data_IF_242879381402
#
_entry.id   IF_242879381402
#
_cell.length_a   1.000
_cell.length_b   1.000
_cell.length_c   1.000
_cell.angle_alpha   90.00
_cell.angle_beta   90.00
_cell.angle_gamma   90.00
#
_symmetry.space_group_name_H-M   'P 1'
#
loop_
_entity.id
_entity.type
_entity.pdbx_description
1 polymer ?
#
# COMPACT_ATOMS: atom_id res chain seq x y z
N UNK A 1 6.90 14.15 -17.22
CA UNK A 1 8.96 14.18 -17.65
C UNK A 1 9.76 14.11 -16.95
N UNK A 2 10.09 15.39 -16.77
CA UNK A 2 11.24 15.74 -15.96
C UNK A 2 11.43 15.61 -14.35
N UNK A 3 9.83 15.77 -13.39
CA UNK A 3 10.11 15.99 -12.26
C UNK A 3 9.46 14.06 -11.45
N UNK A 4 9.03 13.43 -12.50
CA UNK A 4 8.49 11.88 -12.19
C UNK A 4 9.92 10.87 -11.79
N UNK A 5 11.18 11.80 -12.55
CA UNK A 5 12.16 11.02 -12.89
C UNK A 5 13.38 11.15 -11.46
N UNK A 6 13.04 12.43 -10.70
CA UNK A 6 13.30 13.02 -9.57
C UNK A 6 12.83 11.93 -8.34
N UNK A 7 11.69 11.81 -8.42
CA UNK A 7 10.82 10.92 -7.84
C UNK A 7 10.90 9.63 -7.12
N UNK A 8 11.27 8.87 -8.82
CA UNK A 8 11.56 7.57 -8.72
C UNK A 8 13.08 7.38 -8.33
N UNK A 9 13.45 8.32 -8.33
CA UNK A 9 15.20 8.24 -7.65
C UNK A 9 15.22 8.83 -6.27
N UNK A 10 13.95 8.95 -5.77
CA UNK A 10 14.17 8.80 -4.34
C UNK A 10 13.43 7.67 -3.45
N UNK A 11 12.78 7.01 -4.23
CA UNK A 11 12.65 5.62 -4.07
C UNK A 11 13.79 4.59 -4.00
N UNK A 12 14.36 5.21 -5.17
CA UNK A 12 15.62 4.58 -5.39
C UNK A 12 17.39 4.27 -3.57
N UNK A 13 16.64 5.44 -3.65
CA UNK A 13 17.98 5.98 -2.23
C UNK A 13 18.00 5.38 -0.84
N UNK A 14 17.06 5.39 -0.56
CA UNK A 14 16.26 4.47 0.87
C UNK A 14 16.57 4.73 2.46
N UNK A 15 17.65 5.86 2.16
CA UNK A 15 18.57 6.60 3.30
C UNK A 15 18.79 7.83 2.96
N UNK A 16 20.30 8.46 3.57
CA UNK A 16 19.85 9.31 4.94
C UNK A 16 21.52 9.73 4.99
N UNK A 17 21.58 10.68 6.12
CA UNK A 17 20.78 11.13 7.31
C UNK A 17 21.21 12.84 7.11
N UNK A 18 20.77 13.87 8.32
CA UNK A 18 21.28 14.50 9.07
C UNK A 18 20.69 16.38 8.08
N UNK A 19 19.56 17.02 8.52
CA UNK A 19 19.45 17.88 8.88
C UNK A 19 17.57 18.10 9.59
N UNK A 20 17.33 18.54 10.56
CA UNK A 20 16.42 18.94 10.78
C UNK A 20 16.09 20.23 10.97
N UNK A 21 14.78 20.42 10.28
CA UNK A 21 13.69 21.22 10.46
C UNK A 21 13.06 20.55 11.47
N UNK A 22 12.30 22.08 12.60
CA UNK A 22 11.58 21.47 13.56
C UNK A 22 10.13 21.32 13.08
N UNK A 23 9.21 20.99 13.77
CA UNK A 23 8.01 21.20 13.61
C UNK A 23 7.32 19.90 13.63
N UNK A 24 6.08 19.54 13.90
CA UNK A 24 5.63 18.32 13.86
C UNK A 24 4.13 17.75 13.30
N UNK A 25 4.31 16.90 11.46
CA UNK A 25 3.48 16.64 11.00
C UNK A 25 4.31 15.22 10.48
N UNK A 26 3.36 14.70 10.28
CA UNK A 26 3.89 13.12 9.85
C UNK A 26 3.49 13.03 8.27
N UNK A 27 4.24 13.98 7.37
CA UNK A 27 4.08 14.22 5.96
C UNK A 27 5.86 14.62 5.82
N UNK A 28 6.39 15.46 6.32
CA UNK A 28 7.24 16.56 6.08
C UNK A 28 8.77 15.40 6.17
N UNK A 29 8.53 14.36 6.54
CA UNK A 29 10.20 13.73 6.89
C UNK A 29 10.66 12.61 5.56
N UNK A 30 11.59 12.47 5.59
CA UNK A 30 11.90 11.35 4.34
C UNK A 30 11.89 10.39 4.84
N UNK A 31 11.16 9.23 3.94
CA UNK A 31 10.99 7.72 4.04
C UNK A 31 12.41 7.27 5.77
N UNK A 32 11.79 6.64 6.33
CA UNK A 32 13.04 6.49 8.08
C UNK A 32 12.60 4.70 8.12
N UNK A 33 11.71 4.43 7.75
CA UNK A 33 11.14 3.17 7.72
C UNK A 33 12.56 1.63 7.54
N UNK A 34 12.98 0.77 7.76
CA UNK A 34 13.59 -0.28 7.38
C UNK A 34 13.33 -0.72 6.19
N UNK A 35 13.80 -0.23 5.11
CA UNK A 35 13.80 -1.81 3.90
C UNK A 35 14.12 -2.57 3.96
N UNK A 36 13.45 -3.72 4.08
CA UNK A 36 13.89 -5.19 4.37
C UNK A 36 14.08 -5.78 2.99
N UNK A 37 13.09 -5.20 1.82
CA UNK A 37 13.55 -5.90 0.67
C UNK A 37 13.38 -4.49 -0.81
N UNK A 38 14.04 -4.96 -1.63
CA UNK A 38 13.86 -3.71 -3.00
C UNK A 38 13.85 -4.71 -4.71
N UNK A 39 13.96 -3.95 -5.10
CA UNK A 39 13.75 -4.41 -6.47
C UNK A 39 13.49 -2.90 -7.55
N UNK A 40 14.77 -3.17 -8.63
CA UNK A 40 14.60 -2.50 -10.38
C UNK A 40 13.50 -3.23 -10.48
N UNK A 41 12.73 -2.44 -11.36
CA UNK A 41 11.93 -2.61 -13.00
C UNK A 41 12.82 -2.73 -13.91
N UNK A 42 12.11 -3.41 -15.33
CA UNK A 42 12.96 -3.83 -16.63
C UNK A 42 13.55 -2.48 -16.94
N UNK A 43 13.41 -1.44 -17.04
CA UNK A 43 14.34 -0.31 -17.20
C UNK A 43 15.38 -0.09 -16.42
N UNK A 44 15.48 -0.79 -15.61
CA UNK A 44 16.74 -0.92 -14.47
C UNK A 44 16.68 0.55 -13.28
N UNK A 45 15.24 0.92 -13.02
CA UNK A 45 15.12 1.86 -11.95
C UNK A 45 14.14 1.02 -10.82
N UNK A 46 14.29 1.84 -10.03
CA UNK A 46 13.40 1.02 -8.83
C UNK A 46 11.93 1.11 -9.43
N UNK A 47 11.22 -0.11 -8.87
CA UNK A 47 9.52 -0.95 -9.39
C UNK A 47 9.17 -0.45 -7.53
N UNK A 48 9.97 -1.12 -6.99
CA UNK A 48 9.41 -1.28 -5.61
C UNK A 48 9.94 -1.48 -4.27
N UNK A 49 9.67 -1.50 -3.21
CA UNK A 49 10.27 -2.17 -2.17
C UNK A 49 9.44 -2.71 -1.00
N UNK A 50 9.94 -3.71 -0.06
CA UNK A 50 8.73 -4.05 1.19
C UNK A 50 9.62 -3.10 2.03
N UNK A 51 9.28 -2.27 2.98
CA UNK A 51 9.14 -1.48 4.03
C UNK A 51 9.00 -2.32 5.52
N UNK A 52 9.74 -1.99 6.58
CA UNK A 52 8.77 -2.40 8.22
C UNK A 52 8.37 -1.12 8.48
N UNK A 53 7.01 -0.90 8.50
CA UNK A 53 6.59 0.53 9.05
C UNK A 53 6.58 0.81 11.14
N UNK A 54 6.20 1.86 11.29
CA UNK A 54 6.06 2.06 12.82
C UNK A 54 5.34 1.27 13.68
N UNK A 55 4.20 0.69 12.69
CA UNK A 55 3.76 -0.31 13.52
C UNK A 55 3.66 -2.22 13.47
N UNK A 56 5.27 -2.29 12.87
CA UNK A 56 5.36 -3.61 12.67
C UNK A 56 4.63 -4.18 11.32
N UNK A 57 4.43 -3.23 10.45
CA UNK A 57 3.65 -4.64 9.79
C UNK A 57 4.71 -3.75 7.91
N UNK A 58 4.96 -4.83 7.48
CA UNK A 58 4.95 -5.47 6.47
C UNK A 58 4.23 -4.81 4.94
N UNK A 59 5.00 -3.65 4.51
CA UNK A 59 4.39 -2.30 3.64
C UNK A 59 5.31 -2.63 2.29
N UNK A 60 4.53 -3.44 1.29
CA UNK A 60 4.48 -3.02 0.00
C UNK A 60 4.71 -1.59 -0.63
N UNK A 61 6.11 -0.83 -1.11
CA UNK A 61 5.90 0.29 -1.65
C UNK A 61 6.06 0.39 -3.31
N UNK A 62 5.30 1.21 -3.86
CA UNK A 62 5.27 0.82 -5.65
C UNK A 62 5.70 2.57 -5.98
N UNK A 63 6.32 2.72 -7.06
CA UNK A 63 6.89 3.53 -8.24
C UNK A 63 5.77 4.12 -8.56
N UNK A 64 4.74 2.49 -9.82
CA UNK A 64 4.04 3.03 -10.67
C UNK A 64 2.73 2.25 -10.66
N UNK A 65 2.57 1.38 -9.81
CA UNK A 65 2.04 0.67 -9.50
C UNK A 65 0.65 1.34 -8.67
N UNK A 66 -0.54 1.40 -9.38
CA UNK A 66 -1.43 2.67 -8.14
C UNK A 66 -2.68 1.33 -7.14
N UNK A 67 -2.08 1.49 -6.03
CA UNK A 67 -3.08 1.32 -4.83
C UNK A 67 -4.29 2.32 -4.65
N UNK A 68 -5.33 1.82 -4.50
CA UNK A 68 -6.55 2.62 -3.99
C UNK A 68 -7.39 1.62 -2.26
N UNK A 69 -6.61 2.61 -1.59
CA UNK A 69 -7.81 2.02 -0.58
C UNK A 69 -8.78 2.41 0.31
N UNK A 70 -9.97 2.09 0.32
CA UNK A 70 -10.90 2.61 0.28
C UNK A 70 -11.49 2.09 2.20
N UNK A 71 -11.65 2.95 2.72
CA UNK A 71 -12.38 2.51 3.99
C UNK A 71 -14.10 2.54 4.30
N UNK A 72 -14.70 1.00 4.58
CA UNK A 72 -16.19 1.44 4.41
C UNK A 72 -16.25 1.17 6.68
N UNK A 73 -16.97 2.31 6.86
CA UNK A 73 -16.69 1.92 8.40
C UNK A 73 -18.04 0.94 8.58
N UNK A 74 -17.64 0.03 9.75
CA UNK A 74 -18.96 -1.04 10.27
C UNK A 74 -19.75 -0.69 10.63
N UNK A 75 -20.88 -1.25 10.25
CA UNK A 75 -22.68 -1.18 10.15
C UNK A 75 -23.50 -2.62 9.60
N UNK A 76 -24.73 -2.00 9.79
CA UNK A 76 -25.42 -3.26 9.02
C UNK A 76 -26.04 -2.59 7.79
N UNK A 77 -25.65 -1.17 7.37
CA UNK A 77 -25.51 -0.86 5.44
C UNK A 77 -23.52 -0.68 4.95
N UNK A 78 -23.13 -1.65 5.53
CA UNK A 78 -21.63 -1.85 5.44
C UNK A 78 -21.85 -2.34 4.08
N UNK A 79 -22.59 -3.30 3.29
CA UNK A 79 -22.83 -3.97 2.16
C UNK A 79 -23.38 -3.09 1.12
N UNK A 80 -24.28 -2.16 1.95
CA UNK A 80 -24.48 -1.27 0.69
C UNK A 80 -23.62 -0.19 0.39
N UNK A 81 -22.60 0.20 0.91
CA UNK A 81 -21.78 1.23 1.35
C UNK A 81 -20.46 0.34 0.22
N UNK A 82 -20.42 -0.94 0.52
CA UNK A 82 -19.33 -1.45 -0.10
C UNK A 82 -20.08 -2.02 -2.16
N UNK A 83 -21.65 -1.85 -2.06
CA UNK A 83 -22.26 -1.90 -3.42
C UNK A 83 -22.00 -0.27 -4.04
N UNK A 84 -21.92 0.66 -3.32
CA UNK A 84 -21.93 1.76 -3.37
C UNK A 84 -20.18 2.13 -4.54
N UNK A 85 -19.41 1.58 -3.86
CA UNK A 85 -17.94 2.27 -4.17
C UNK A 85 -17.86 1.03 -5.58
N UNK A 86 -18.29 0.04 -5.23
CA UNK A 86 -18.11 -0.65 -6.48
C UNK A 86 -18.72 -0.36 -7.79
N UNK A 87 -20.12 0.66 -7.74
CA UNK A 87 -20.87 1.06 -8.46
C UNK A 87 -20.19 2.74 -9.12
N UNK A 88 -19.41 2.90 -8.17
CA UNK A 88 -18.91 3.96 -8.69
C UNK A 88 -17.37 4.11 -8.80
N UNK A 89 -16.22 3.03 -8.77
CA UNK A 89 -15.55 2.45 -9.42
C UNK A 89 -16.07 1.60 -10.59
N UNK A 90 -17.15 1.24 -10.97
CA UNK A 90 -17.38 0.66 -12.33
C UNK A 90 -17.67 1.92 -12.88
N UNK A 91 -18.83 3.40 -12.92
CA UNK A 91 -19.02 4.59 -13.52
C UNK A 91 -17.75 5.05 -13.80
N UNK A 92 -16.78 5.21 -13.30
CA UNK A 92 -15.11 5.48 -14.06
C UNK A 92 -14.08 4.64 -14.80
N UNK A 93 -14.71 4.09 -14.67
CA UNK A 93 -13.92 2.52 -15.78
C UNK A 93 -14.92 2.16 -16.84
N UNK A 94 -16.17 2.67 -17.25
CA UNK A 94 -16.46 3.12 -18.02
C UNK A 94 -17.01 4.08 -19.22
N UNK A 95 -15.75 5.56 -18.06
CA UNK A 95 -15.46 6.40 -18.83
C UNK A 95 -14.57 6.67 -19.41
N UNK A 96 -13.27 6.10 -17.90
CA UNK A 96 -11.93 5.78 -18.62
C UNK A 96 -11.93 4.15 -19.33
N UNK A 97 -11.16 4.13 -20.64
CA UNK A 97 -11.19 3.09 -21.32
C UNK A 97 -9.75 2.55 -21.59
N UNK A 98 -8.96 3.00 -20.96
CA UNK A 98 -7.43 2.90 -20.79
C UNK A 98 -6.67 1.95 -19.56
N UNK A 99 -7.85 1.41 -18.54
CA UNK A 99 -7.18 1.06 -17.42
C UNK A 99 -7.86 0.10 -16.86
N UNK A 100 -7.90 -1.07 -16.14
CA UNK A 100 -8.98 -1.69 -15.32
C UNK A 100 -8.84 -1.70 -13.85
N UNK A 101 -9.35 -2.31 -13.22
CA UNK A 101 -8.45 -2.81 -11.69
C UNK A 101 -8.93 -3.96 -10.94
N UNK A 102 -7.84 -4.64 -10.33
CA UNK A 102 -7.95 -5.83 -9.91
C UNK A 102 -8.83 -5.49 -8.80
N UNK A 103 -9.88 -6.23 -7.90
CA UNK A 103 -10.33 -4.96 -6.65
C UNK A 103 -10.10 -6.57 -5.62
N UNK A 104 -10.46 -6.17 -4.85
CA UNK A 104 -10.34 -7.08 -3.10
C UNK A 104 -10.96 -6.57 -1.81
N UNK A 105 -11.43 -7.55 -1.34
CA UNK A 105 -11.72 -6.78 -0.16
C UNK A 105 -10.85 -6.93 1.40
N UNK A 106 -10.97 -5.83 2.11
CA UNK A 106 -10.56 -6.11 3.29
C UNK A 106 -11.10 -5.96 4.79
N UNK A 107 -10.70 -6.18 5.56
CA UNK A 107 -11.29 -6.02 6.83
C UNK A 107 -11.53 -4.49 6.75
N UNK A 108 -10.96 -4.00 6.26
CA UNK A 108 -11.50 -2.51 6.34
C UNK A 108 -12.26 -1.88 5.88
N UNK A 109 -12.80 -2.37 4.18
CA UNK A 109 -13.64 -1.89 3.35
C UNK A 109 -12.84 -2.53 1.62
N UNK A 110 -12.43 -1.77 0.79
CA UNK A 110 -12.11 -1.98 -0.38
C UNK A 110 -10.49 -1.60 -0.72
N UNK A 111 -9.86 -2.77 -1.51
CA UNK A 111 -8.51 -1.98 -2.31
C UNK A 111 -8.65 -2.14 -3.89
N UNK A 112 -8.58 -1.19 -4.35
CA UNK A 112 -8.12 -1.56 -5.90
C UNK A 112 -6.55 -1.40 -6.08
N UNK A 113 -6.09 -2.40 -7.42
CA UNK A 113 -5.22 -1.72 -8.10
C UNK A 113 -5.41 -1.66 -9.34
N UNK A 114 -4.66 -0.55 -9.98
CA UNK A 114 -5.57 -0.18 -11.05
C UNK A 114 -4.06 -0.74 -11.94
N UNK A 115 -4.80 -1.19 -13.32
CA UNK A 115 -4.16 -1.58 -14.38
C UNK A 115 -3.21 0.12 -14.87
N UNK A 116 -3.23 0.82 -14.70
CA UNK A 116 -2.75 2.28 -15.10
C UNK A 116 -1.19 1.71 -16.00
N UNK A 117 -0.80 2.39 -16.67
CA UNK A 117 0.01 2.50 -17.47
C UNK A 117 1.48 3.51 -16.92
N UNK A 118 1.87 3.36 -15.79
CA UNK A 118 2.94 4.04 -15.34
C UNK A 118 2.47 5.23 -14.60
N UNK A 119 1.83 4.56 -13.40
CA UNK A 119 0.63 6.37 -12.56
C UNK A 119 2.20 6.98 -11.83
N UNK A 120 1.82 8.19 -11.71
CA UNK A 120 2.73 8.82 -10.78
C UNK A 120 1.92 9.37 -9.86
N UNK A 121 2.60 8.93 -8.42
CA UNK A 121 2.12 9.15 -7.02
C UNK A 121 1.63 10.84 -6.42
N UNK A 122 2.54 11.71 -7.34
CA UNK A 122 2.30 13.05 -7.23
C UNK A 122 1.98 13.87 -8.51
N UNK A 123 1.06 13.04 -9.19
CA UNK A 123 0.55 13.89 -10.37
C UNK A 123 -1.03 13.79 -10.24
N UNK A 124 -1.28 14.96 -10.51
CA UNK A 124 -3.04 15.05 -10.73
C UNK A 124 -4.16 14.66 -11.20
N UNK A 125 -4.00 13.88 -12.49
CA UNK A 125 -4.73 12.64 -12.61
C UNK A 125 -4.85 11.51 -11.69
N UNK A 126 -3.69 11.09 -11.12
CA UNK A 126 -3.69 9.34 -10.34
C UNK A 126 -4.32 10.01 -9.40
N UNK A 127 -4.60 11.55 -8.57
CA UNK A 127 -4.76 11.66 -7.66
C UNK A 127 -6.74 12.29 -7.58
N UNK A 128 -6.91 13.06 -8.62
CA UNK A 128 -7.79 12.89 -9.46
C UNK A 128 -9.19 11.61 -9.47
N UNK A 129 -8.57 10.68 -9.89
CA UNK A 129 -8.95 9.39 -9.76
C UNK A 129 -9.39 8.73 -8.40
N UNK A 130 -7.94 8.73 -7.71
CA UNK A 130 -8.24 7.87 -6.25
C UNK A 130 -9.50 8.83 -5.29
N UNK A 131 -9.51 10.13 -5.99
CA UNK A 131 -10.33 10.83 -4.76
C UNK A 131 -11.46 10.64 -5.38
N UNK A 132 -11.96 10.45 -6.76
CA UNK A 132 -13.42 10.36 -7.44
C UNK A 132 -13.57 8.76 -6.96
N UNK A 133 -12.90 7.91 -6.87
CA UNK A 133 -13.12 6.30 -6.45
C UNK A 133 -13.09 6.86 -4.76
N UNK A 134 -13.17 7.84 -4.16
CA UNK A 134 -13.14 7.42 -2.66
C UNK A 134 -12.01 6.64 -1.66
N UNK A 135 -11.04 6.99 -2.19
CA UNK A 135 -9.70 6.84 -1.59
C UNK A 135 -9.77 7.49 -0.24
N UNK A 136 -9.18 7.17 1.06
CA UNK A 136 -8.72 8.20 2.15
C UNK A 136 -7.92 9.48 1.73
N UNK A 137 -8.52 10.54 2.07
CA UNK A 137 -7.67 11.89 1.61
C UNK A 137 -6.59 11.67 2.32
N UNK A 138 -5.80 11.24 3.25
CA UNK A 138 -4.53 11.33 4.20
C UNK A 138 -3.82 10.08 3.69
N UNK A 139 -4.47 9.01 2.61
CA UNK A 139 -3.68 8.03 1.76
C UNK A 139 -3.36 8.60 1.04
N UNK A 140 -4.12 9.61 -0.04
CA UNK A 140 -3.79 10.62 -1.13
C UNK A 140 -2.76 11.21 -1.40
N UNK A 141 -2.83 12.32 0.13
CA UNK A 141 -1.74 13.11 0.56
C UNK A 141 -0.51 12.25 0.97
N UNK A 142 -0.48 10.85 1.22
CA UNK A 142 0.79 10.20 1.91
C UNK A 142 2.02 9.77 0.52
N UNK A 143 0.75 9.67 -0.27
CA UNK A 143 1.34 9.42 -2.12
C UNK A 143 1.99 10.16 -2.58
N UNK A 144 1.64 11.36 -2.34
CA UNK A 144 2.00 12.75 -3.13
C UNK A 144 3.12 13.24 -2.25
N UNK A 145 3.33 12.83 -1.28
CA UNK A 145 4.54 13.59 -0.37
C UNK A 145 5.90 12.70 -0.20
N UNK A 146 5.15 11.46 -0.24
CA UNK A 146 6.21 10.36 -0.32
C UNK A 146 6.80 9.88 -1.71
N UNK A 147 6.06 10.17 -2.82
CA UNK A 147 6.54 9.72 -3.88
C UNK A 147 5.93 8.32 -4.48
N UNK A 148 5.56 7.39 -3.65
CA UNK A 148 5.32 6.27 -4.18
C UNK A 148 3.63 5.97 -3.69
N UNK A 149 3.23 4.68 -4.44
CA UNK A 149 2.07 3.88 -3.49
C UNK A 149 2.60 3.18 -2.77
N UNK A 150 1.26 2.77 -1.85
CA UNK A 150 1.48 1.93 -0.48
C UNK A 150 0.71 0.93 -0.26
N UNK A 151 0.67 -0.40 -0.02
CA UNK A 151 -0.08 -1.46 0.52
C UNK A 151 0.22 -2.17 1.81
N UNK A 152 -0.75 -2.27 2.78
CA UNK A 152 -0.03 -3.44 3.79
C UNK A 152 0.24 -4.90 3.37
N UNK A 153 0.89 -5.59 3.57
CA UNK A 153 1.58 -6.77 2.72
C UNK A 153 0.88 -7.82 4.41
N UNK A 154 0.75 -7.14 5.45
CA UNK A 154 0.47 -7.82 6.62
C UNK A 154 -0.87 -7.52 7.40
N UNK A 155 -1.45 -8.08 8.03
CA UNK A 155 -2.77 -7.82 8.92
C UNK A 155 -2.29 -6.36 9.80
N UNK A 156 -3.09 -5.75 10.54
CA UNK A 156 -2.93 -5.03 12.04
C UNK A 156 -3.51 -5.91 13.04
N UNK A 157 -2.09 -5.99 14.03
CA UNK A 157 -1.57 -6.75 14.94
C UNK A 157 -2.84 -6.78 15.75
N UNK A 158 -3.90 -5.71 16.37
CA UNK A 158 -5.00 -5.85 17.01
C UNK A 158 -6.26 -6.75 16.14
N UNK A 159 -5.98 -6.80 14.70
CA UNK A 159 -7.37 -7.78 14.03
C UNK A 159 -7.03 -8.49 14.53
N UNK A 160 -5.77 -9.38 14.59
CA UNK A 160 -4.96 -10.50 14.54
C UNK A 160 -5.37 -11.07 16.20
N UNK A 161 -6.05 -10.36 17.17
CA UNK A 161 -6.22 -11.16 18.51
C UNK A 161 -5.07 -10.35 19.14
N UNK A 162 -3.60 -9.85 18.43
CA UNK A 162 -3.00 -9.27 19.02
C UNK A 162 -2.87 -7.88 19.82
N UNK A 163 -3.37 -7.25 20.73
CA UNK A 163 -3.86 -6.17 21.65
C UNK A 163 -2.28 -5.79 22.25
N UNK A 164 -1.26 -6.24 21.86
CA UNK A 164 0.37 -5.89 22.05
C UNK A 164 0.58 -5.08 20.88
N UNK A 165 0.13 -3.50 21.08
CA UNK A 165 1.05 -2.25 19.90
C UNK A 165 2.46 -1.96 19.50
N UNK A 166 3.52 -2.34 18.94
CA UNK A 166 4.58 -1.68 19.08
C UNK A 166 4.36 -0.44 18.26
N UNK A 167 5.40 0.57 18.76
CA UNK A 167 5.93 1.21 18.18
C UNK A 167 7.15 1.55 17.84
N UNK A 168 7.97 1.51 16.28
CA UNK A 168 9.04 1.58 16.36
C UNK A 168 9.60 2.45 15.96
N UNK A 169 10.57 3.10 16.49
CA UNK A 169 11.10 4.58 16.38
C UNK A 169 12.35 3.66 15.15
N UNK A 170 12.63 5.10 14.26
CA UNK A 170 13.54 5.04 13.24
C UNK A 170 14.94 6.32 13.42
N UNK A 171 15.90 5.78 13.05
CA UNK A 171 16.27 3.94 12.87
C UNK A 171 16.33 3.46 14.18
N UNK A 172 16.39 2.19 13.78
CA UNK A 172 16.32 1.31 15.22
C UNK A 172 17.30 1.14 16.11
N UNK A 173 18.00 1.72 16.95
CA UNK A 173 19.12 1.79 17.54
C UNK A 173 19.07 1.29 19.29
N UNK A 174 20.12 0.79 19.10
CA UNK A 174 20.64 0.22 20.41
C UNK A 174 20.26 -0.90 20.40
N UNK A 175 21.04 -2.27 21.34
CA UNK A 175 20.78 -3.90 21.32
C UNK A 175 19.26 -4.36 21.55
N UNK A 176 18.65 -3.99 22.87
CA UNK A 176 18.00 -4.00 23.23
C UNK A 176 16.48 -3.57 22.96
N UNK A 177 16.33 -2.50 21.88
CA UNK A 177 15.25 -2.01 21.27
C UNK A 177 15.01 -2.73 19.76
N UNK A 178 16.53 -3.38 19.32
CA UNK A 178 16.16 -4.04 17.97
C UNK A 178 16.23 -5.61 18.29
N UNK A 179 16.41 -5.75 20.19
CA UNK A 179 16.09 -7.54 19.86
C UNK A 179 13.95 -7.01 20.69
N UNK A 180 13.82 -6.48 20.86
CA UNK A 180 12.82 -5.98 21.08
C UNK A 180 11.43 -6.22 20.39
N UNK A 181 12.03 -5.32 18.81
CA UNK A 181 11.13 -5.48 17.62
C UNK A 181 11.52 -6.69 17.41
N UNK A 182 12.42 -7.67 17.26
CA UNK A 182 12.85 -8.71 16.61
C UNK A 182 11.50 -9.95 17.24
N UNK A 183 11.62 -9.92 18.69
CA UNK A 183 10.80 -10.77 19.36
C UNK A 183 9.31 -10.43 19.29
N UNK A 184 8.67 -9.33 18.88
CA UNK A 184 7.44 -8.88 18.89
C UNK A 184 7.01 -9.48 17.48
N UNK A 185 7.84 -9.27 16.51
CA UNK A 185 7.86 -9.41 14.62
C UNK A 185 7.93 -10.74 14.93
N UNK A 186 8.75 -11.65 15.30
CA UNK A 186 8.44 -13.02 15.40
C UNK A 186 6.97 -13.94 16.22
N UNK A 187 6.33 -13.19 17.27
CA UNK A 187 5.27 -13.02 17.40
C UNK A 187 4.20 -12.64 16.75
N UNK A 188 3.95 -11.93 16.14
CA UNK A 188 3.46 -11.13 15.28
C UNK A 188 3.16 -11.81 14.04
N UNK A 189 4.30 -12.31 13.56
CA UNK A 189 4.07 -13.48 12.05
C UNK A 189 3.54 -14.55 12.32
N UNK A 190 4.20 -15.16 13.65
CA UNK A 190 3.58 -16.20 13.96
C UNK A 190 1.92 -16.38 13.95
N UNK A 191 1.04 -14.99 15.04
CA UNK A 191 -0.12 -14.79 14.66
C UNK A 191 -1.06 -14.34 13.58
N UNK A 192 -0.19 -13.40 12.72
CA UNK A 192 -0.37 -13.56 11.58
C UNK A 192 -1.02 -14.23 10.18
N UNK A 193 -0.24 -15.02 10.53
CA UNK A 193 -0.27 -16.35 9.28
C UNK A 193 -1.58 -17.06 9.08
N UNK A 194 -2.25 -16.84 10.42
CA UNK A 194 -3.62 -17.50 10.07
C UNK A 194 -4.77 -16.78 9.31
N UNK A 195 -4.44 -15.48 8.98
CA UNK A 195 -5.26 -14.24 8.58
C UNK A 195 -4.71 -13.85 6.93
N UNK A 196 -6.02 -13.28 6.41
CA UNK A 196 -5.60 -13.10 4.84
C UNK A 196 -5.70 -11.46 5.14
N UNK A 197 -4.76 -10.14 4.40
CA UNK A 197 -5.23 -9.47 4.29
C UNK A 197 -6.13 -8.65 3.63
N UNK A 198 -6.47 -9.27 2.32
CA UNK A 198 -7.41 -8.86 1.50
C UNK A 198 -8.36 -10.42 0.63
N UNK A 199 -8.99 -10.24 0.35
CA UNK A 199 -9.73 -11.50 -0.42
C UNK A 199 -10.06 -10.99 -1.41
N UNK A 200 -9.53 -11.51 -2.75
CA UNK A 200 -10.09 -10.91 -4.49
C UNK A 200 -11.32 -11.05 -4.87
N UNK A 201 -11.47 -9.94 -5.13
CA UNK A 201 -13.45 -10.04 -5.60
C UNK A 201 -12.97 -10.46 -7.19
N UNK A 202 -12.22 -9.99 -7.52
CA UNK A 202 -12.59 -10.18 -9.29
C UNK A 202 -11.21 -9.01 -10.06
N UNK A 203 -12.05 -8.97 -11.38
CA UNK A 203 -11.13 -8.18 -12.16
C UNK A 203 -12.58 -6.75 -12.99
N UNK A 204 -12.17 -5.30 -12.82
CA UNK A 204 -12.94 -4.56 -13.16
C UNK A 204 -12.74 -3.91 -14.51
N UNK A 205 -13.78 -3.15 -15.44
CA UNK A 205 -12.89 -2.62 -16.64
C UNK A 205 -12.97 -3.84 -17.28
N UNK A 206 -12.28 -3.01 -18.64
CA UNK A 206 -11.85 -3.60 -20.01
C UNK A 206 -10.54 -4.56 -19.90
N UNK A 207 -10.31 -5.32 -20.05
CA UNK A 207 -8.86 -6.12 -19.69
C UNK A 207 -8.08 -5.43 -21.12
N UNK A 208 -6.52 -4.64 -20.38
CA UNK A 208 -5.52 -3.99 -20.91
C UNK A 208 -4.57 -4.83 -20.38
N UNK A 209 -3.66 -4.61 -21.74
CA UNK A 209 -1.89 -5.20 -20.97
C UNK A 209 -1.09 -4.39 -20.33
N UNK A 210 -0.86 -5.46 -19.14
CA UNK A 210 0.44 -5.12 -18.09
C UNK A 210 1.51 -5.29 -18.37
N UNK A 211 2.44 -4.25 -17.33
CA UNK A 211 4.02 -4.24 -17.79
C UNK A 211 4.53 -5.16 -17.03
N UNK A 212 5.74 -5.98 -16.78
CA UNK A 212 6.13 -7.05 -16.21
C UNK A 212 6.13 -6.67 -14.92
N UNK A 213 6.58 -5.52 -14.63
CA UNK A 213 6.61 -4.75 -13.15
C UNK A 213 5.02 -4.27 -12.54
N UNK A 214 4.41 -4.33 -13.30
CA UNK A 214 2.78 -4.85 -12.93
C UNK A 214 2.58 -5.92 -12.31
N UNK A 215 2.75 -6.60 -13.28
CA UNK A 215 2.42 -8.18 -13.26
C UNK A 215 3.05 -9.04 -11.75
N UNK A 216 4.72 -8.52 -11.83
CA UNK A 216 5.45 -8.98 -10.62
C UNK A 216 4.68 -8.28 -9.05
N UNK A 217 4.35 -6.89 -9.35
CA UNK A 217 3.65 -6.12 -8.17
C UNK A 217 1.94 -7.09 -7.97
N UNK A 218 1.24 -7.64 -8.44
CA UNK A 218 0.34 -8.17 -8.67
C UNK A 218 0.19 -9.51 -7.69
N UNK A 219 1.78 -10.53 -8.41
CA UNK A 219 1.92 -11.48 -8.16
C UNK A 219 2.55 -11.43 -6.32
N UNK A 220 3.18 -10.40 -5.49
CA UNK A 220 3.84 -10.21 -4.39
C UNK A 220 2.72 -9.82 -3.71
N UNK A 221 1.59 -8.71 -4.09
CA UNK A 221 0.66 -8.44 -3.36
C UNK A 221 -0.23 -9.62 -2.97
N UNK A 222 -1.05 -10.32 -4.23
CA UNK A 222 -1.81 -11.76 -3.92
C UNK A 222 -1.10 -12.50 -3.39
N UNK A 223 -0.01 -12.83 -3.34
CA UNK A 223 0.69 -14.31 -2.16
C UNK A 223 0.50 -13.64 -1.02
N UNK A 224 1.40 -12.43 -0.52
CA UNK A 224 2.02 -12.40 0.81
C UNK A 224 0.23 -11.61 1.26
N UNK A 225 -0.19 -10.99 0.79
CA UNK A 225 -1.94 -10.78 1.43
C UNK A 225 -2.78 -12.08 1.67
N UNK A 226 -2.92 -12.90 0.88
CA UNK A 226 -3.01 -14.64 0.82
C UNK A 226 -3.99 -14.10 0.16
N UNK A 227 -4.28 -13.15 -0.69
CA UNK A 227 -5.56 -12.55 -1.66
C UNK A 227 -6.53 -13.56 -1.91
N UNK A 228 -6.07 -15.12 -2.69
CA UNK A 228 -6.90 -16.50 -3.02
C UNK A 228 -7.04 -17.32 -2.27
N UNK A 229 -6.87 -16.96 -1.01
CA UNK A 229 -7.55 -18.25 0.29
C UNK A 229 -8.20 -17.88 1.42
N UNK A 230 -8.95 -18.12 1.89
CA UNK A 230 -10.32 -18.34 2.61
C UNK A 230 -10.14 -18.45 4.12
N UNK A 231 -8.70 -17.34 4.41
CA UNK A 231 -8.59 -17.46 5.88
C UNK A 231 -9.48 -15.75 6.20
N UNK A 232 -9.76 -16.06 7.38
CA UNK A 232 -10.36 -14.73 8.31
C UNK A 232 -9.98 -13.89 7.77
N UNK A 233 -10.67 -12.42 7.64
CA UNK A 233 -9.53 -11.00 7.42
C UNK A 233 -9.03 -10.35 8.24
N UNK A 234 -7.86 -9.48 7.95
CA UNK A 234 -7.53 -8.46 9.32
C UNK A 234 -6.67 -7.46 8.81
#
# INVERSE_FOLDING_TARGET
MARGRERAAMIAQGLQPGQTPDHHTYGDRPFKEQVLEKWDGADGRPAGAISLNSYGCDILNTAHTAFVDIDLEDGKDRGSRENKALGDLEFILRREDQFGAHVYRTAGGLRYLLTLDHADPGGDHVTDLMTGMGADPLYVRLCRIQGCFRARLTPKSWRCGMGERIHIDYPISGPDHQASVADWRRRYRDVSKEFSVCRRIGYFGKAHGTSEDFDRVLELHDRETKATIDLPLA
#
